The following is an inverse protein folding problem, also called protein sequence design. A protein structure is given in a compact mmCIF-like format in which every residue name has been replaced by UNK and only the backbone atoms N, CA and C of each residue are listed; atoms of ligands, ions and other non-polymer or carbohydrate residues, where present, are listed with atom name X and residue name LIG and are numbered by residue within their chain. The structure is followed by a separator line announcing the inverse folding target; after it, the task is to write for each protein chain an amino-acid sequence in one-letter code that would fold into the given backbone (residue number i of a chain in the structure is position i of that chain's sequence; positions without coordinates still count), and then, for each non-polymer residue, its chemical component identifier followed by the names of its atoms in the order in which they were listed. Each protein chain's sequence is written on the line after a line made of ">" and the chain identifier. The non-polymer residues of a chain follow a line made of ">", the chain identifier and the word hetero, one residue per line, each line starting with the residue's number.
data_IF_246792719053
#
_entry.id   IF_246792719053
#
_cell.length_a   1.000
_cell.length_b   1.000
_cell.length_c   1.000
_cell.angle_alpha   90.00
_cell.angle_beta   90.00
_cell.angle_gamma   90.00
#
_symmetry.space_group_name_H-M   'P 1'
#
loop_
_entity.id
_entity.type
_entity.pdbx_description
1 polymer ?
#
# COMPACT_ATOMS: atom_id res chain seq x y z
N UNK A 1 -36.14 -24.23 -18.30
CA UNK A 1 -35.58 -24.06 -18.22
C UNK A 1 -35.26 -22.41 -17.72
N UNK A 2 -35.01 -21.86 -16.54
CA UNK A 2 -34.51 -20.43 -16.05
C UNK A 2 -33.51 -20.42 -16.17
N UNK A 3 -32.97 -19.29 -17.02
CA UNK A 3 -31.47 -18.87 -16.70
C UNK A 3 -31.93 -18.09 -15.75
N UNK A 4 -31.45 -17.85 -14.86
CA UNK A 4 -31.26 -16.83 -13.63
C UNK A 4 -30.09 -15.70 -13.94
N UNK A 5 -30.70 -15.38 -14.06
CA UNK A 5 -29.35 -13.99 -14.39
C UNK A 5 -28.28 -13.44 -13.38
N UNK A 6 -27.66 -14.29 -12.75
CA UNK A 6 -26.75 -13.63 -11.84
C UNK A 6 -26.07 -11.86 -11.64
N UNK A 7 -27.25 -10.83 -10.86
CA UNK A 7 -26.50 -9.83 -11.05
C UNK A 7 -24.77 -10.05 -10.03
N UNK A 8 -23.88 -10.04 -10.40
CA UNK A 8 -22.79 -9.34 -9.58
C UNK A 8 -22.57 -8.01 -9.79
N UNK A 9 -23.35 -7.51 -8.72
CA UNK A 9 -23.06 -6.65 -8.11
C UNK A 9 -21.76 -5.96 -7.89
N UNK A 10 -20.98 -4.60 -8.58
CA UNK A 10 -20.28 -3.96 -7.92
C UNK A 10 -20.27 -3.32 -6.44
N UNK A 11 -19.11 -4.00 -5.98
CA UNK A 11 -19.46 -3.94 -4.39
C UNK A 11 -18.17 -2.19 -4.53
N UNK A 12 -19.37 -0.97 -4.40
CA UNK A 12 -18.44 0.18 -4.20
C UNK A 12 -17.39 0.24 -3.29
N UNK A 13 -15.96 0.52 -3.56
CA UNK A 13 -15.37 0.59 -1.93
C UNK A 13 -15.70 1.34 -0.85
N UNK A 14 -15.84 1.04 -0.02
CA UNK A 14 -15.84 1.48 1.07
C UNK A 14 -14.83 2.65 1.73
N UNK A 15 -15.49 3.94 1.93
CA UNK A 15 -14.59 4.82 2.13
C UNK A 15 -14.79 5.02 3.85
N UNK A 16 -13.16 5.36 4.07
CA UNK A 16 -13.19 5.94 5.64
C UNK A 16 -13.41 7.40 5.81
N UNK A 17 -13.30 7.70 7.10
CA UNK A 17 -13.61 9.10 7.36
C UNK A 17 -12.73 10.34 6.96
N UNK A 18 -11.41 9.69 6.67
CA UNK A 18 -10.27 10.56 5.86
C UNK A 18 -11.27 10.56 4.23
N UNK A 19 -11.58 10.05 4.08
CA UNK A 19 -11.83 9.82 2.70
C UNK A 19 -11.07 9.34 1.78
N UNK A 20 -10.43 8.50 2.42
CA UNK A 20 -9.40 7.06 1.64
C UNK A 20 -10.42 5.90 1.80
N UNK A 21 -9.77 5.03 0.70
CA UNK A 21 -10.44 3.77 0.40
C UNK A 21 -10.16 2.58 1.58
N UNK A 22 -11.06 1.96 2.45
CA UNK A 22 -10.67 0.43 3.02
C UNK A 22 -10.04 -0.58 1.83
N UNK A 23 -9.10 -1.07 2.06
CA UNK A 23 -8.46 -1.98 1.60
C UNK A 23 -8.71 -3.33 1.48
N UNK A 24 -9.43 -4.09 1.09
CA UNK A 24 -9.59 -5.05 0.52
C UNK A 24 -8.06 -6.12 0.25
N UNK A 25 -7.20 -5.88 -0.08
CA UNK A 25 -5.93 -6.32 -0.73
C UNK A 25 -5.56 -7.16 0.41
N UNK A 26 -5.24 -8.84 -0.12
CA UNK A 26 -4.80 -9.84 0.89
C UNK A 26 -3.34 -9.63 1.55
N UNK A 27 -2.75 -10.29 2.80
CA UNK A 27 -1.58 -9.66 3.26
C UNK A 27 -0.45 -11.32 2.64
N UNK A 28 -1.54 -12.03 1.60
CA UNK A 28 -1.17 -13.66 1.31
C UNK A 28 -1.32 -12.99 0.15
N UNK A 29 -1.35 -12.52 -0.70
CA UNK A 29 -1.36 -12.57 -2.62
C UNK A 29 -0.35 -11.03 -2.56
N UNK A 30 0.27 -11.57 -3.81
CA UNK A 30 1.17 -10.48 -4.65
C UNK A 30 -0.18 -9.90 -5.13
N UNK A 31 -0.01 -8.67 -5.05
CA UNK A 31 -0.81 -7.50 -5.74
C UNK A 31 -0.18 -6.99 -7.06
N UNK A 32 -0.80 -6.86 -8.20
CA UNK A 32 -0.62 -5.63 -9.00
C UNK A 32 0.25 -4.62 -9.09
N UNK A 33 0.94 -4.23 -9.37
CA UNK A 33 1.61 -3.00 -9.42
C UNK A 33 1.02 -2.14 -11.01
N UNK A 34 0.70 -0.66 -10.21
CA UNK A 34 1.01 -0.03 -11.87
C UNK A 34 1.54 -0.58 -13.03
N UNK A 35 1.17 -0.42 -14.12
CA UNK A 35 2.54 -0.43 -15.65
C UNK A 35 3.93 0.29 -15.04
N UNK A 36 5.04 -0.30 -16.00
CA UNK A 36 6.08 0.48 -15.84
C UNK A 36 6.27 2.18 -16.15
N UNK A 37 6.66 2.62 -15.59
CA UNK A 37 6.88 4.27 -15.49
C UNK A 37 5.79 4.81 -16.22
N UNK A 38 4.47 4.33 -15.46
CA UNK A 38 3.53 5.26 -15.36
C UNK A 38 3.23 6.03 -13.62
N UNK A 39 4.14 6.10 -13.22
CA UNK A 39 3.84 6.48 -11.45
C UNK A 39 5.16 7.23 -11.82
N UNK A 40 5.16 8.94 -10.32
CA UNK A 40 6.10 9.71 -10.57
C UNK A 40 6.37 10.21 -9.20
N UNK A 41 7.65 9.85 -8.39
CA UNK A 41 7.67 10.13 -7.02
C UNK A 41 7.73 12.00 -7.36
N UNK A 42 7.22 12.39 -6.19
CA UNK A 42 7.03 14.01 -6.08
C UNK A 42 8.01 14.72 -5.09
N UNK A 43 8.23 15.67 -5.06
CA UNK A 43 10.06 15.98 -4.11
C UNK A 43 11.41 15.63 -4.55
N UNK A 44 11.83 15.90 -3.61
CA UNK A 44 13.25 15.41 -3.31
C UNK A 44 13.76 15.62 -1.91
N UNK A 45 14.72 13.63 -1.65
CA UNK A 45 14.98 13.97 -0.41
C UNK A 45 13.95 13.55 0.90
N UNK A 46 14.19 14.23 1.97
CA UNK A 46 13.04 13.83 2.88
C UNK A 46 11.91 14.39 2.93
N UNK A 47 11.60 14.83 1.36
CA UNK A 47 9.89 15.61 1.08
C UNK A 47 10.03 14.95 -0.10
N UNK A 48 10.49 13.66 -0.62
CA UNK A 48 9.62 12.87 -1.45
C UNK A 48 8.75 11.93 -1.20
N UNK A 49 7.74 12.15 -1.78
CA UNK A 49 6.52 11.53 -1.83
C UNK A 49 5.93 10.78 -2.27
N UNK A 50 4.74 9.94 -2.96
CA UNK A 50 4.87 8.99 -4.34
C UNK A 50 3.61 9.85 -4.95
N UNK A 51 3.89 9.34 -6.35
CA UNK A 51 2.32 9.73 -6.99
C UNK A 51 0.97 9.73 -6.81
N UNK A 52 0.40 10.92 -6.06
CA UNK A 52 -0.58 10.81 -5.85
C UNK A 52 -2.35 9.98 -6.52
N UNK A 53 -2.12 9.81 -7.79
CA UNK A 53 -2.64 9.06 -8.70
C UNK A 53 -2.36 7.51 -8.65
N UNK A 54 -0.45 7.20 -8.30
CA UNK A 54 -0.96 5.72 -8.49
C UNK A 54 -0.69 5.39 -6.63
N UNK A 55 -0.59 5.93 -5.77
CA UNK A 55 -0.67 5.59 -4.26
C UNK A 55 -0.72 6.86 -3.92
N UNK A 56 -2.56 6.83 -3.39
CA UNK A 56 -3.37 7.71 -3.04
C UNK A 56 -4.05 7.83 -1.50
N UNK A 57 -3.21 6.28 -0.78
CA UNK A 57 -3.35 6.57 -0.04
C UNK A 57 -4.51 5.29 0.51
N UNK A 58 -4.36 4.13 1.62
CA UNK A 58 -5.54 3.01 1.94
C UNK A 58 -5.49 3.22 2.90
N UNK A 59 -6.26 2.38 4.11
CA UNK A 59 -6.45 2.07 5.16
C UNK A 59 -6.89 0.57 5.33
N UNK A 60 -6.29 0.38 6.56
CA UNK A 60 -6.91 -1.27 7.09
C UNK A 60 -8.21 -1.34 7.41
N UNK A 61 -8.77 -2.02 6.75
CA UNK A 61 -10.67 -1.73 7.24
C UNK A 61 -10.64 -2.74 9.01
N UNK A 62 -9.72 -3.36 9.62
CA UNK A 62 -9.75 -3.97 10.99
C UNK A 62 -9.38 -2.62 12.30
N UNK A 63 -8.89 -1.76 10.95
CA UNK A 63 -8.72 -0.31 12.12
C UNK A 63 -9.80 0.67 12.07
N UNK A 64 -10.75 0.71 13.18
CA UNK A 64 -11.34 1.56 13.41
C UNK A 64 -11.54 2.21 14.52
N UNK A 65 -12.38 3.24 15.06
CA UNK A 65 -12.02 3.73 16.45
C UNK A 65 -12.93 2.59 17.49
N UNK A 66 -13.37 1.84 16.85
CA UNK A 66 -13.90 1.02 18.11
C UNK A 66 -12.91 -0.53 18.24
N UNK A 67 -12.12 -0.21 17.24
CA UNK A 67 -11.37 -1.03 17.05
C UNK A 67 -9.60 -1.02 17.53
N UNK A 68 -9.05 0.61 18.03
CA UNK A 68 -8.21 0.62 17.88
C UNK A 68 -7.48 -0.05 19.13
N UNK A 69 -8.00 -0.52 20.50
CA UNK A 69 -7.77 -0.60 21.68
C UNK A 69 -7.35 -2.19 21.43
N UNK A 70 -7.27 -2.81 20.57
CA UNK A 70 -6.75 -4.25 20.43
C UNK A 70 -6.42 -4.22 18.50
N UNK A 71 -5.74 -3.25 17.96
CA UNK A 71 -5.14 -2.83 16.77
C UNK A 71 -3.85 -2.29 17.17
N UNK A 72 -3.94 -1.15 16.49
CA UNK A 72 -2.71 -0.42 16.70
C UNK A 72 -2.26 0.03 18.00
N UNK A 73 -3.59 0.48 18.49
CA UNK A 73 -2.62 0.65 19.81
C UNK A 73 -2.22 -0.98 21.20
N UNK A 74 -2.25 -1.85 20.09
CA UNK A 74 -1.15 -2.54 20.89
C UNK A 74 -0.07 -3.04 20.60
N UNK A 75 0.68 -3.06 21.54
CA UNK A 75 2.05 -3.07 21.02
C UNK A 75 2.46 -4.61 20.09
N UNK A 76 3.16 -4.19 19.26
CA UNK A 76 3.24 -5.33 18.23
C UNK A 76 2.06 -5.75 17.38
N UNK A 77 1.33 -5.49 17.29
CA UNK A 77 0.32 -5.51 16.41
C UNK A 77 0.35 -5.87 15.18
N UNK A 78 1.36 -4.52 14.39
CA UNK A 78 1.50 -4.30 12.96
C UNK A 78 2.34 -5.90 12.70
N UNK A 79 3.24 -6.09 13.26
CA UNK A 79 4.12 -7.51 13.03
C UNK A 79 3.49 -8.45 12.98
N UNK A 80 1.95 -8.68 13.50
CA UNK A 80 1.05 -9.75 13.25
C UNK A 80 0.61 -9.66 11.66
N UNK A 81 0.64 -8.75 11.07
CA UNK A 81 -0.45 -8.58 9.69
C UNK A 81 0.46 -7.96 9.06
N UNK A 82 1.66 -7.73 8.74
CA UNK A 82 2.77 -7.83 7.01
C UNK A 82 2.73 -9.00 6.32
N UNK A 83 2.97 -8.47 5.45
CA UNK A 83 2.86 -9.55 4.61
C UNK A 83 4.45 -10.55 4.62
N UNK A 84 4.59 -11.95 4.53
CA UNK A 84 5.67 -12.17 4.24
C UNK A 84 6.37 -11.66 3.07
N UNK A 85 7.84 -11.81 3.00
CA UNK A 85 8.74 -11.11 2.13
C UNK A 85 8.78 -11.74 0.61
N UNK A 86 7.92 -13.18 1.24
CA UNK A 86 7.41 -13.78 -0.17
C UNK A 86 6.26 -13.26 -1.17
N UNK A 87 5.79 -12.48 -0.35
CA UNK A 87 4.83 -11.43 -1.20
C UNK A 87 5.25 -9.86 -1.46
N UNK A 88 6.13 -9.08 -0.62
CA UNK A 88 6.52 -7.83 -0.44
C UNK A 88 7.72 -7.52 -1.49
N UNK A 89 8.90 -8.25 -1.82
CA UNK A 89 9.65 -8.78 -2.74
C UNK A 89 9.57 -8.37 -4.53
N UNK A 90 8.54 -9.11 -4.84
CA UNK A 90 7.86 -9.00 -6.54
C UNK A 90 6.98 -7.63 -6.14
N UNK A 91 6.76 -7.23 -5.65
CA UNK A 91 5.54 -6.30 -5.32
C UNK A 91 6.79 -4.50 -5.42
N UNK A 92 7.57 -5.18 -4.79
CA UNK A 92 8.72 -4.00 -4.54
C UNK A 92 9.55 -3.83 -6.04
N UNK A 93 9.56 -4.46 -6.82
CA UNK A 93 10.50 -4.76 -7.97
C UNK A 93 9.58 -4.11 -9.11
N UNK A 94 8.11 -5.04 -9.18
CA UNK A 94 6.97 -4.33 -9.52
C UNK A 94 6.59 -2.83 -9.49
N UNK A 95 6.98 -2.39 -8.35
CA UNK A 95 6.32 -0.99 -7.82
C UNK A 95 7.89 0.07 -8.67
N UNK A 96 8.81 -0.75 -8.18
CA UNK A 96 10.11 0.63 -8.53
C UNK A 96 10.06 0.47 -10.28
N UNK A 97 9.83 -0.79 -10.83
CA UNK A 97 9.41 0.11 -12.69
C UNK A 97 8.12 0.59 -12.69
N UNK A 98 7.13 0.65 -11.70
CA UNK A 98 5.85 1.47 -12.33
C UNK A 98 6.31 2.76 -11.97
N UNK A 99 7.39 3.11 -11.11
CA UNK A 99 8.13 4.67 -10.44
C UNK A 99 9.04 4.97 -11.23
N UNK A 100 9.80 4.34 -12.20
CA UNK A 100 10.77 4.23 -13.10
C UNK A 100 12.65 4.44 -12.48
N UNK A 101 12.14 3.40 -11.44
CA UNK A 101 13.18 3.30 -10.51
C UNK A 101 14.04 2.46 -11.30
N UNK A 102 15.50 2.76 -11.76
CA UNK A 102 16.65 2.08 -11.81
C UNK A 102 17.26 1.73 -10.89
N UNK A 103 17.95 1.93 -9.79
CA UNK A 103 18.42 2.16 -8.55
C UNK A 103 18.46 0.63 -7.97
N UNK A 104 19.43 0.51 -6.69
CA UNK A 104 19.29 -0.58 -6.29
C UNK A 104 17.94 -1.15 -5.53
N UNK A 105 17.73 -1.91 -5.26
CA UNK A 105 16.53 -2.07 -4.42
C UNK A 105 16.80 -2.03 -3.05
N UNK A 106 17.70 -2.00 -2.43
CA UNK A 106 18.31 -1.84 -1.00
C UNK A 106 18.32 -0.17 -1.05
N UNK A 107 18.10 0.54 -2.15
CA UNK A 107 18.39 2.27 -1.73
C UNK A 107 16.92 2.86 -1.77
N UNK A 108 16.19 1.89 -1.74
CA UNK A 108 14.56 1.88 -1.93
C UNK A 108 14.08 1.08 -0.62
N UNK A 109 12.89 1.41 0.54
CA UNK A 109 12.13 0.98 0.86
C UNK A 109 10.22 0.44 0.12
N UNK A 110 10.25 -0.71 0.43
CA UNK A 110 8.76 -0.42 0.04
C UNK A 110 7.83 -0.05 1.29
N UNK A 111 7.48 0.82 1.35
CA UNK A 111 7.50 2.03 2.06
C UNK A 111 5.07 2.12 2.22
N UNK A 112 4.89 2.67 3.61
CA UNK A 112 3.42 2.71 3.45
C UNK A 112 3.08 4.16 3.29
N UNK A 113 2.47 4.65 2.43
CA UNK A 113 2.16 6.57 2.19
C UNK A 113 1.49 6.80 3.18
N UNK A 114 -0.10 5.70 4.08
CA UNK A 114 -0.51 5.97 5.29
C UNK A 114 0.35 5.01 6.28
N UNK A 115 0.73 5.36 7.40
CA UNK A 115 1.84 4.87 8.07
C UNK A 115 0.49 3.28 8.82
N UNK A 116 1.39 2.18 9.62
CA UNK A 116 0.43 1.04 9.42
C UNK A 116 0.05 1.52 11.21
N UNK A 117 0.89 2.36 11.98
CA UNK A 117 0.33 2.76 13.00
C UNK A 117 -0.29 4.41 13.06
N UNK A 118 -0.87 4.51 11.88
CA UNK A 118 -2.29 5.33 11.71
C UNK A 118 -3.36 4.21 10.87
N UNK A 119 -3.14 3.02 10.83
CA UNK A 119 -3.82 1.85 10.40
C UNK A 119 -3.89 2.14 8.90
N UNK A 120 -2.74 2.45 8.67
CA UNK A 120 -2.32 1.74 6.86
C UNK A 120 -2.95 0.73 6.30
N UNK A 121 -3.12 0.56 4.65
CA UNK A 121 -3.26 -0.97 4.32
C UNK A 121 -2.06 -1.39 4.26
N UNK A 122 -1.77 -2.76 4.55
CA UNK A 122 -0.90 -3.56 4.54
C UNK A 122 -0.25 -3.91 3.78
N UNK A 123 -1.33 -4.31 2.65
CA UNK A 123 -0.84 -5.05 1.65
C UNK A 123 -1.39 -4.28 -0.04
N UNK A 124 -1.74 -3.01 0.27
CA UNK A 124 -2.35 -2.45 -0.93
C UNK A 124 -1.48 -1.63 -1.82
N UNK A 125 -1.46 -1.77 -3.41
CA UNK A 125 -0.78 -1.16 -3.91
C UNK A 125 -1.18 0.69 -4.26
N UNK A 126 -1.94 0.76 -3.61
CA UNK A 126 -2.63 2.45 -3.66
C UNK A 126 -2.04 3.02 -2.28
N UNK A 127 -1.08 2.22 -1.36
CA UNK A 127 -0.78 2.78 0.29
C UNK A 127 0.90 2.30 -0.16
N UNK A 128 1.51 1.75 -0.96
CA UNK A 128 2.62 1.08 -1.04
C UNK A 128 3.41 1.85 -2.34
N UNK A 129 5.05 2.27 -2.03
CA UNK A 129 5.27 2.69 -2.89
C UNK A 129 7.18 3.13 -2.37
N UNK A 130 7.86 2.70 -3.73
CA UNK A 130 8.92 2.40 -3.21
C UNK A 130 9.64 3.81 -3.00
N UNK A 131 9.72 4.48 -1.84
CA UNK A 131 10.43 5.14 -0.58
C UNK A 131 12.17 5.10 -1.17
N UNK A 132 12.57 6.40 -1.43
CA UNK A 132 13.97 5.92 -0.82
C UNK A 132 14.76 6.18 0.33
N UNK A 133 15.68 5.24 0.50
CA UNK A 133 16.63 5.70 1.57
C UNK A 133 17.56 6.90 1.44
N UNK A 134 16.58 8.22 2.39
CA UNK A 134 17.43 8.55 2.79
C UNK A 134 18.73 8.86 3.48
N UNK A 135 18.95 7.71 4.52
CA UNK A 135 19.88 7.58 5.03
C UNK A 135 21.40 7.48 4.47
N UNK A 136 21.50 7.19 3.03
CA UNK A 136 22.35 7.10 2.75
C UNK A 136 22.58 8.18 0.70
N UNK A 137 22.73 9.48 1.43
CA UNK A 137 22.03 10.74 0.14
C UNK A 137 23.32 10.48 -0.81
N UNK A 138 23.19 9.42 -1.61
CA UNK A 138 24.05 9.23 -2.76
C UNK A 138 23.20 9.60 -3.96
N UNK A 139 23.25 10.86 -4.35
CA UNK A 139 23.36 11.00 -5.85
C UNK A 139 22.49 10.82 -6.95
#
# INVERSE_FOLDING_TARGET
>A
MSLGLVLVGTHAARLAPSGLVYSSASASVVQRQPPASSCHAIGAGLYARPDPRCTPGAVNQAVTQASISSTICRSGWTSTIRPPVSVTEPEKFASMAAYGVRGLPSRYEYDHDVPLELGGAVNDPRNLWPEPDYANPAG
#
